data_IF_233011562803
#
_entry.id   IF_233011562803
#
_cell.length_a   1.000
_cell.length_b   1.000
_cell.length_c   1.000
_cell.angle_alpha   90.00
_cell.angle_beta   90.00
_cell.angle_gamma   90.00
#
_symmetry.space_group_name_H-M   'P 1'
#
loop_
_entity.id
_entity.type
_entity.pdbx_description
1 polymer ?
#
# COMPACT_ATOMS: atom_id res chain seq x y z
N UNK A 1 -27.18 -16.02 -14.01
CA UNK A 1 -26.26 -17.49 -13.55
C UNK A 1 -25.79 -16.68 -12.29
N UNK A 2 -25.36 -17.06 -10.94
CA UNK A 2 -25.26 -16.84 -10.19
C UNK A 2 -23.66 -16.23 -10.05
N UNK A 3 -23.38 -14.65 -9.89
CA UNK A 3 -22.56 -14.22 -9.82
C UNK A 3 -20.92 -14.88 -8.69
N UNK A 4 -20.07 -15.46 -9.46
CA UNK A 4 -18.78 -16.40 -8.69
C UNK A 4 -18.41 -14.82 -7.91
N UNK A 5 -17.86 -15.38 -6.23
CA UNK A 5 -17.40 -14.70 -5.37
C UNK A 5 -15.96 -13.69 -5.92
N UNK A 6 -15.36 -12.87 -6.53
CA UNK A 6 -14.55 -12.19 -6.43
C UNK A 6 -13.90 -11.31 -5.73
N UNK A 7 -12.35 -11.60 -5.64
CA UNK A 7 -11.45 -10.89 -4.98
C UNK A 7 -11.46 -9.42 -5.77
N UNK A 8 -10.75 -8.58 -4.70
CA UNK A 8 -10.24 -7.53 -4.77
C UNK A 8 -9.09 -7.08 -4.38
N UNK A 9 -8.67 -6.18 -4.64
CA UNK A 9 -7.68 -5.03 -3.76
C UNK A 9 -7.80 -3.37 -3.47
N UNK A 10 -8.53 -3.33 -2.80
CA UNK A 10 -8.16 -1.40 -2.35
C UNK A 10 -6.78 -0.74 -2.38
N UNK A 11 -6.82 0.33 -2.91
CA UNK A 11 -5.36 1.39 -2.43
C UNK A 11 -6.12 2.57 -2.21
N UNK A 12 -5.70 3.20 -0.88
CA UNK A 12 -6.03 4.50 -0.22
C UNK A 12 -4.83 5.07 -0.49
N UNK A 13 -5.04 5.82 -1.21
CA UNK A 13 -3.51 6.86 -1.67
C UNK A 13 -4.16 8.51 -0.99
N UNK A 14 -3.32 9.05 0.36
CA UNK A 14 -3.83 10.53 1.02
C UNK A 14 -2.87 11.64 -0.24
N UNK A 15 -2.04 11.12 -1.23
CA UNK A 15 -1.70 12.15 -2.30
C UNK A 15 -0.71 12.67 -1.29
N UNK A 16 0.17 13.80 -2.26
CA UNK A 16 1.35 14.55 -2.01
C UNK A 16 0.75 15.01 -0.12
N UNK A 17 1.32 14.78 0.27
CA UNK A 17 1.38 14.86 2.49
C UNK A 17 3.03 14.78 2.79
N UNK A 18 3.21 15.63 4.11
CA UNK A 18 4.66 16.25 4.58
C UNK A 18 4.77 14.28 4.90
N UNK A 19 4.32 13.36 5.64
CA UNK A 19 4.23 12.09 6.04
C UNK A 19 4.91 12.04 7.33
N UNK A 20 5.26 13.67 7.64
CA UNK A 20 4.95 13.87 9.34
C UNK A 20 4.20 13.92 10.47
N UNK A 21 3.11 15.31 10.11
CA UNK A 21 2.01 15.77 10.57
C UNK A 21 0.84 14.89 10.37
N UNK A 22 1.06 14.25 8.88
CA UNK A 22 -0.10 13.13 8.50
C UNK A 22 0.35 11.96 7.46
N UNK A 23 0.20 10.86 7.30
CA UNK A 23 0.42 9.55 6.58
C UNK A 23 0.72 10.15 5.32
N UNK A 24 1.31 9.52 4.76
CA UNK A 24 1.96 9.38 3.35
C UNK A 24 1.71 7.69 3.02
N UNK A 25 1.97 7.45 3.80
CA UNK A 25 1.76 5.41 3.86
C UNK A 25 0.68 5.59 2.76
N UNK A 26 0.73 4.83 1.65
CA UNK A 26 -0.38 4.14 1.35
C UNK A 26 -1.36 2.97 1.78
N UNK A 27 -2.78 3.31 2.29
CA UNK A 27 -2.95 2.51 2.93
C UNK A 27 -4.21 1.34 1.96
N UNK A 28 -3.79 0.11 2.30
CA UNK A 28 -4.61 -0.92 1.27
C UNK A 28 -5.37 -1.80 2.21
N UNK A 29 -5.95 -2.73 0.96
CA UNK A 29 -7.35 -4.13 1.67
C UNK A 29 -7.65 -4.49 1.17
N UNK A 30 -7.51 -5.47 1.48
CA UNK A 30 -7.88 -6.95 0.48
C UNK A 30 -9.08 -7.67 1.09
N UNK A 31 -10.26 -8.28 -0.26
CA UNK A 31 -11.54 -8.61 0.16
C UNK A 31 -11.48 -9.56 -1.07
N UNK A 32 -13.21 -9.95 -0.43
CA UNK A 32 -14.09 -10.72 -1.35
C UNK A 32 -15.02 -10.18 -1.40
N UNK A 33 -15.75 -9.74 -3.00
CA UNK A 33 -17.23 -9.48 -2.86
C UNK A 33 -18.00 -10.97 -3.20
N UNK A 34 -19.11 -11.34 -2.36
CA UNK A 34 -20.34 -12.69 -2.84
C UNK A 34 -21.02 -11.94 -3.48
N UNK A 35 -21.08 -13.07 -4.68
CA UNK A 35 -22.26 -13.01 -5.29
C UNK A 35 -23.54 -12.52 -4.76
N UNK A 36 -23.95 -12.29 -3.90
CA UNK A 36 -24.69 -11.22 -3.09
C UNK A 36 -24.99 -9.51 -3.42
N UNK A 37 -23.63 -9.57 -3.63
CA UNK A 37 -22.86 -8.22 -3.94
C UNK A 37 -22.46 -7.47 -2.28
N UNK A 38 -22.00 -8.16 -1.17
CA UNK A 38 -21.57 -8.19 -0.04
C UNK A 38 -19.93 -8.36 -0.02
N UNK A 39 -19.59 -7.22 0.31
CA UNK A 39 -17.76 -7.49 0.41
C UNK A 39 -17.56 -7.14 1.81
N UNK A 40 -16.63 -8.21 1.61
CA UNK A 40 -15.90 -8.20 3.08
C UNK A 40 -14.22 -7.54 3.04
N UNK A 41 -13.89 -6.85 3.60
CA UNK A 41 -12.10 -5.97 3.08
C UNK A 41 -11.57 -6.16 4.36
N UNK A 42 -10.31 -6.03 4.27
CA UNK A 42 -9.93 -5.85 5.73
C UNK A 42 -8.29 -5.43 5.28
N UNK A 43 -7.13 -4.88 6.05
CA UNK A 43 -6.16 -4.18 5.55
C UNK A 43 -5.42 -3.41 6.82
N UNK A 44 -4.51 -2.34 6.48
CA UNK A 44 -4.13 -1.38 6.80
C UNK A 44 -4.16 0.10 5.87
N UNK A 45 -5.16 1.28 6.72
CA UNK A 45 -4.58 2.96 6.56
C UNK A 45 -3.29 3.41 6.50
N UNK A 46 -2.98 4.13 5.64
CA UNK A 46 -1.75 4.86 5.69
C UNK A 46 -1.43 5.31 6.64
N UNK A 47 -1.76 5.04 8.05
CA UNK A 47 -0.90 5.57 9.20
C UNK A 47 -0.59 4.51 9.78
N UNK A 48 -0.54 3.22 9.07
CA UNK A 48 -0.40 1.95 9.34
C UNK A 48 -1.61 1.28 10.42
N UNK A 49 -3.27 1.90 11.02
CA UNK A 49 -3.72 1.00 11.76
C UNK A 49 -4.23 0.21 11.20
N UNK A 50 -4.84 -1.06 11.77
CA UNK A 50 -5.52 -2.32 10.70
C UNK A 50 -6.95 -1.89 10.73
N UNK A 51 -7.66 -1.86 9.24
CA UNK A 51 -9.22 -1.80 9.47
C UNK A 51 -9.54 -2.66 8.51
N UNK A 52 -10.67 -3.04 9.08
CA UNK A 52 -11.75 -3.69 8.12
C UNK A 52 -13.42 -3.15 8.06
N UNK A 53 -14.11 -3.50 7.02
CA UNK A 53 -15.37 -2.57 6.38
C UNK A 53 -15.57 -4.26 5.76
N UNK A 54 -17.10 -3.76 5.89
CA UNK A 54 -18.09 -4.93 5.21
C UNK A 54 -18.74 -3.61 4.23
N UNK A 55 -19.06 -4.37 2.72
CA UNK A 55 -19.92 -3.25 1.88
C UNK A 55 -20.78 -3.69 1.36
N UNK A 56 -21.57 -3.30 0.95
CA UNK A 56 -23.00 -3.56 0.22
C UNK A 56 -23.18 -2.53 -1.05
N UNK A 57 -22.54 -3.42 -2.20
CA UNK A 57 -22.85 -3.22 -3.65
C UNK A 57 -24.37 -2.66 -4.09
N UNK A 58 -24.29 -1.68 -4.70
CA UNK A 58 -25.29 -1.40 -5.47
C UNK A 58 -25.53 -1.89 -6.94
N UNK A 59 -26.20 -1.72 -7.71
CA UNK A 59 -26.39 -2.60 -8.98
C UNK A 59 -25.43 -2.25 -9.94
N UNK A 60 -24.95 -0.83 -9.93
CA UNK A 60 -23.81 0.06 -10.42
C UNK A 60 -22.25 -0.47 -9.74
N UNK A 61 -22.01 -1.40 -9.39
CA UNK A 61 -20.97 -1.65 -7.65
C UNK A 61 -20.37 -0.37 -7.15
N UNK A 62 -20.81 0.11 -6.76
CA UNK A 62 -21.02 1.22 -5.82
C UNK A 62 -21.55 1.21 -4.38
N UNK A 63 -20.29 1.44 -3.20
CA UNK A 63 -20.59 0.94 -2.08
C UNK A 63 -20.49 1.79 -1.15
N UNK A 64 -21.14 2.22 0.01
CA UNK A 64 -20.46 3.05 0.92
C UNK A 64 -19.30 2.78 1.70
N UNK A 65 -18.20 3.11 1.75
CA UNK A 65 -17.54 2.74 2.84
C UNK A 65 -17.20 3.26 3.72
N UNK A 66 -17.13 2.93 5.22
CA UNK A 66 -17.31 3.50 6.27
C UNK A 66 -16.52 2.34 7.14
N UNK A 67 -15.69 3.01 8.29
CA UNK A 67 -14.92 2.18 9.11
C UNK A 67 -14.54 3.31 10.15
N UNK A 68 -14.18 2.99 11.48
CA UNK A 68 -14.33 3.67 12.61
C UNK A 68 -12.83 2.49 12.94
N UNK A 69 -11.91 2.46 12.49
CA UNK A 69 -10.73 1.83 13.13
C UNK A 69 -9.67 2.32 15.12
N UNK A 70 -10.64 3.24 14.52
CA UNK A 70 -9.46 3.64 16.23
C UNK A 70 -10.34 3.65 16.94
N UNK A 71 -10.30 3.81 18.69
CA UNK A 71 -10.99 3.63 20.06
C UNK A 71 -11.66 4.96 19.89
N UNK A 72 -10.90 6.01 19.66
CA UNK A 72 -11.72 7.26 20.05
C UNK A 72 -12.81 7.99 18.82
N UNK A 73 -13.60 8.29 19.62
CA UNK A 73 -15.04 8.59 18.84
C UNK A 73 -14.81 9.79 18.19
N UNK A 74 -15.37 9.97 16.57
CA UNK A 74 -14.45 10.80 15.91
C UNK A 74 -14.03 10.93 15.22
N UNK A 75 -12.98 9.60 14.87
CA UNK A 75 -12.38 9.09 14.19
C UNK A 75 -12.87 7.79 13.16
N UNK A 76 -12.98 8.54 11.95
CA UNK A 76 -13.23 7.42 10.72
C UNK A 76 -12.25 7.50 9.25
N UNK A 77 -12.58 7.08 8.34
CA UNK A 77 -12.89 6.84 7.16
C UNK A 77 -13.85 6.31 6.58
N UNK A 78 -14.38 7.03 5.52
CA UNK A 78 -15.35 7.18 4.93
C UNK A 78 -16.15 8.01 3.55
N UNK A 79 -16.57 7.42 3.00
CA UNK A 79 -17.54 8.05 1.34
C UNK A 79 -17.65 6.44 0.41
N UNK A 80 -18.10 7.34 -0.58
CA UNK A 80 -18.35 5.99 -1.59
C UNK A 80 -17.11 5.58 -2.28
N UNK A 81 -17.59 4.32 -2.39
CA UNK A 81 -16.51 3.72 -3.69
C UNK A 81 -17.19 2.95 -4.85
N UNK A 82 -16.23 2.83 -5.80
CA UNK A 82 -17.14 1.97 -6.94
C UNK A 82 -15.69 0.67 -6.83
N UNK A 83 -16.51 -0.92 -6.96
CA UNK A 83 -15.46 -1.56 -7.18
C UNK A 83 -15.21 -1.93 -8.66
N UNK A 84 -14.16 -2.05 -8.97
CA UNK A 84 -13.51 -2.14 -10.31
C UNK A 84 -13.94 -0.87 -11.22
N UNK A 85 -13.49 0.27 -10.75
CA UNK A 85 -13.02 1.49 -10.96
C UNK A 85 -11.99 1.70 -12.01
N UNK A 86 -11.21 0.84 -11.14
CA UNK A 86 -9.03 0.60 -11.89
C UNK A 86 -9.80 -0.20 -12.86
N UNK A 87 -9.05 0.41 -14.25
CA UNK A 87 -9.32 -0.64 -15.65
C UNK A 87 -10.58 -0.19 -16.29
N UNK A 88 -11.15 0.47 -16.48
CA UNK A 88 -12.52 1.38 -16.83
C UNK A 88 -12.22 2.87 -17.60
N UNK A 89 -11.44 2.72 -17.65
CA UNK A 89 -10.60 4.07 -18.42
C UNK A 89 -10.82 3.88 -19.92
N UNK A 90 -11.00 4.63 -20.64
CA UNK A 90 -11.34 5.27 -21.93
C UNK A 90 -9.83 5.69 -22.07
N UNK A 91 -9.02 4.92 -23.22
CA UNK A 91 -7.39 5.11 -23.55
C UNK A 91 -7.06 6.52 -23.33
N UNK A 92 -6.17 7.05 -22.57
CA UNK A 92 -6.41 8.32 -22.05
C UNK A 92 -6.06 8.87 -20.99
N UNK A 93 -7.70 8.49 -20.19
CA UNK A 93 -8.17 9.16 -19.40
C UNK A 93 -7.33 8.36 -18.03
N UNK A 94 -7.38 9.50 -17.25
CA UNK A 94 -6.72 9.31 -16.14
C UNK A 94 -7.71 8.21 -15.25
N UNK A 95 -7.21 7.02 -14.11
CA UNK A 95 -7.97 6.30 -13.57
C UNK A 95 -8.89 7.16 -12.57
N UNK A 96 -10.42 6.43 -12.55
CA UNK A 96 -11.46 6.85 -11.92
C UNK A 96 -11.05 6.30 -10.52
N UNK A 97 -10.43 7.22 -9.84
CA UNK A 97 -10.59 7.06 -8.24
C UNK A 97 -11.84 8.36 -7.06
N UNK A 98 -12.17 6.81 -6.14
CA UNK A 98 -13.42 7.48 -5.52
C UNK A 98 -12.11 8.38 -4.75
N UNK A 99 -13.45 9.44 -3.84
CA UNK A 99 -12.91 10.40 -2.81
C UNK A 99 -13.30 10.07 -1.44
N UNK A 100 -12.98 9.95 -0.64
CA UNK A 100 -13.12 9.29 0.72
C UNK A 100 -12.57 10.23 1.92
N UNK A 101 -13.14 10.71 2.78
CA UNK A 101 -12.65 11.54 3.92
C UNK A 101 -12.06 10.53 4.95
N UNK A 102 -11.04 11.00 5.03
CA UNK A 102 -10.21 10.47 6.62
C UNK A 102 -9.80 11.53 7.82
N UNK A 103 -10.53 10.72 8.89
CA UNK A 103 -9.88 11.63 10.23
C UNK A 103 -9.76 10.55 11.30
N UNK A 104 -8.88 11.12 11.88
CA UNK A 104 -8.26 10.70 13.48
C UNK A 104 -7.87 11.76 14.10
N UNK A 105 -8.78 11.07 15.30
CA UNK A 105 -8.64 12.48 16.66
C UNK A 105 -7.49 12.16 17.53
N UNK A 106 -6.98 13.10 17.97
CA UNK A 106 -5.67 12.83 18.78
C UNK A 106 -5.82 12.13 20.15
N UNK A 107 -4.61 11.19 20.17
CA UNK A 107 -4.69 9.98 20.94
C UNK A 107 -2.76 10.03 21.51
N UNK A 108 -2.12 10.47 22.53
CA UNK A 108 -1.39 10.22 22.99
C UNK A 108 -0.86 8.39 22.97
N UNK A 109 -1.91 7.88 22.94
CA UNK A 109 -1.63 6.32 23.80
C UNK A 109 -0.81 5.61 22.26
N UNK A 110 -1.44 6.34 21.09
CA UNK A 110 -0.69 5.66 20.16
C UNK A 110 0.23 5.87 19.24
N UNK A 111 0.94 4.84 18.51
CA UNK A 111 2.51 4.65 18.05
C UNK A 111 2.86 5.48 16.69
N UNK A 112 1.32 5.78 16.13
CA UNK A 112 1.91 6.71 14.91
C UNK A 112 0.68 7.80 14.83
N UNK A 113 0.83 8.85 14.15
CA UNK A 113 0.58 9.77 14.53
C UNK A 113 -0.28 10.65 15.94
N UNK A 114 -0.14 10.75 16.87
CA UNK A 114 -0.35 11.03 18.27
C UNK A 114 -1.58 12.20 17.94
N UNK A 115 -1.11 13.16 17.51
CA UNK A 115 -1.27 14.24 17.30
C UNK A 115 -3.23 14.08 16.84
N UNK A 116 -3.02 13.13 15.73
CA UNK A 116 -4.10 13.06 15.01
C UNK A 116 -4.03 13.92 13.92
N UNK A 117 -5.10 14.22 13.09
CA UNK A 117 -5.41 14.64 11.78
C UNK A 117 -7.09 15.01 11.45
N UNK A 118 -7.35 15.55 10.73
CA UNK A 118 -8.72 15.93 10.41
C UNK A 118 -9.10 16.39 9.06
N UNK A 119 -10.24 15.63 8.45
CA UNK A 119 -11.01 16.17 7.43
C UNK A 119 -9.82 15.88 6.05
N UNK A 120 -8.52 14.48 6.25
CA UNK A 120 -8.15 14.42 5.13
C UNK A 120 -8.92 13.79 4.12
N UNK A 121 -8.64 14.65 3.01
CA UNK A 121 -9.35 13.77 1.70
C UNK A 121 -8.18 12.61 1.32
N UNK A 122 -8.53 11.51 1.03
CA UNK A 122 -7.68 10.55 0.02
C UNK A 122 -8.68 9.83 -0.86
N UNK A 123 -7.70 9.03 -1.70
CA UNK A 123 -8.51 8.60 -3.24
C UNK A 123 -8.55 7.10 -2.87
N UNK A 124 -9.42 6.58 -3.60
CA UNK A 124 -9.83 5.12 -3.15
C UNK A 124 -9.73 4.26 -4.94
N UNK A 125 -8.82 3.35 -4.95
CA UNK A 125 -8.43 2.84 -6.41
C UNK A 125 -9.23 0.89 -5.81
N UNK A 126 -9.82 0.73 -7.23
CA UNK A 126 -9.66 -0.65 -6.90
C UNK A 126 -9.56 -1.97 -7.73
N UNK A 127 -8.87 -2.88 -7.78
CA UNK A 127 -8.60 -3.69 -8.43
C UNK A 127 -9.13 -5.02 -8.61
N UNK A 128 -9.68 -5.63 -9.11
CA UNK A 128 -9.73 -7.49 -9.49
C UNK A 128 -8.76 -7.99 -9.10
N UNK A 129 -8.90 -9.12 -8.36
CA UNK A 129 -7.37 -9.83 -8.05
C UNK A 129 -8.13 -11.10 -8.67
N UNK A 130 -7.38 -11.58 -9.53
CA UNK A 130 -7.15 -13.15 -10.32
C UNK A 130 -6.56 -13.86 -9.79
N UNK A 131 -6.92 -15.04 -9.10
CA UNK A 131 -5.79 -16.10 -8.35
C UNK A 131 -4.84 -16.61 -9.73
N UNK A 132 -3.54 -16.02 -9.47
CA UNK A 132 -3.14 -16.79 -10.75
C UNK A 132 -2.33 -18.36 -10.32
N UNK A 133 -2.40 -19.31 -11.52
CA UNK A 133 -2.13 -20.38 -11.22
C UNK A 133 -0.92 -20.83 -10.84
N UNK A 134 0.37 -20.44 -11.13
CA UNK A 134 1.90 -20.08 -10.88
C UNK A 134 2.28 -18.67 -10.83
N UNK A 135 3.77 -19.02 -9.90
CA UNK A 135 4.36 -17.57 -10.14
C UNK A 135 5.04 -16.84 -11.77
N UNK A 136 5.07 -17.61 -12.73
CA UNK A 136 5.15 -17.21 -13.93
C UNK A 136 4.17 -16.74 -14.52
N UNK A 137 2.90 -17.24 -14.31
CA UNK A 137 1.06 -16.65 -14.09
C UNK A 137 0.95 -15.32 -13.29
N UNK A 138 1.18 -15.13 -12.12
CA UNK A 138 1.43 -13.75 -11.94
C UNK A 138 2.28 -12.68 -11.81
N UNK A 139 3.59 -13.16 -12.60
CA UNK A 139 4.02 -12.43 -13.11
C UNK A 139 3.95 -11.67 -14.17
N UNK A 140 3.20 -12.63 -15.35
CA UNK A 140 2.64 -12.00 -16.97
C UNK A 140 1.67 -11.42 -16.23
N UNK A 141 0.51 -11.95 -15.79
CA UNK A 141 -0.53 -10.66 -14.62
C UNK A 141 -0.22 -9.25 -14.34
N UNK A 142 0.57 -9.47 -14.03
CA UNK A 142 1.60 -8.26 -13.17
C UNK A 142 2.47 -7.13 -14.65
N UNK A 143 2.93 -7.71 -15.47
CA UNK A 143 3.41 -6.93 -16.87
C UNK A 143 5.10 -7.33 -16.90
N UNK A 144 5.43 -8.17 -15.59
CA UNK A 144 6.78 -8.54 -15.08
C UNK A 144 7.26 -9.44 -16.44
N UNK A 145 7.86 -9.16 -17.32
CA UNK A 145 8.70 -10.35 -18.30
C UNK A 145 9.88 -10.72 -17.37
N UNK A 146 10.18 -12.06 -18.26
CA UNK A 146 10.98 -12.83 -18.25
C UNK A 146 12.37 -12.44 -17.37
N UNK A 147 12.99 -11.09 -18.27
CA UNK A 147 13.87 -10.09 -17.47
C UNK A 147 14.25 -8.85 -17.48
N UNK A 148 12.45 -8.16 -16.72
CA UNK A 148 11.85 -7.13 -16.23
C UNK A 148 12.43 -7.07 -14.88
N UNK A 149 13.19 -6.46 -14.02
CA UNK A 149 13.01 -5.44 -13.40
C UNK A 149 12.08 -4.51 -12.12
N UNK A 150 11.11 -5.48 -11.37
CA UNK A 150 10.64 -4.26 -10.44
C UNK A 150 11.76 -3.75 -9.68
N UNK A 151 11.37 -2.34 -10.08
CA UNK A 151 12.02 -1.49 -8.77
C UNK A 151 11.09 -1.09 -7.83
N UNK A 152 11.82 -0.93 -6.33
CA UNK A 152 10.99 -0.66 -4.89
C UNK A 152 10.73 0.81 -5.23
N UNK A 153 9.86 1.96 -5.24
CA UNK A 153 10.06 3.33 -5.09
C UNK A 153 9.79 3.50 -3.63
N UNK A 154 10.28 3.94 -2.65
CA UNK A 154 9.97 4.41 -1.27
C UNK A 154 9.93 6.00 -0.95
N UNK A 155 8.84 6.48 -0.60
CA UNK A 155 8.73 8.14 -0.46
C UNK A 155 7.99 8.48 0.35
N UNK A 156 8.66 9.50 1.70
CA UNK A 156 7.32 9.82 2.57
C UNK A 156 8.17 9.44 3.71
N UNK A 157 8.02 9.90 4.80
CA UNK A 157 7.55 9.05 6.16
C UNK A 157 8.51 9.73 6.78
N UNK A 158 9.05 10.50 6.65
CA UNK A 158 10.47 11.15 7.37
C UNK A 158 11.94 10.82 7.42
N UNK A 159 11.66 10.05 6.12
CA UNK A 159 12.81 9.51 5.48
C UNK A 159 14.10 10.66 4.98
N UNK A 160 15.13 10.43 5.09
CA UNK A 160 16.17 11.52 4.60
C UNK A 160 16.16 12.02 3.44
N UNK A 161 15.30 13.14 2.79
CA UNK A 161 15.29 13.90 1.88
C UNK A 161 15.69 15.14 1.95
N UNK A 162 16.53 15.80 1.92
CA UNK A 162 16.89 17.18 2.00
C UNK A 162 16.31 18.36 0.77
N UNK A 163 15.21 17.35 -0.06
CA UNK A 163 14.30 17.90 -1.43
C UNK A 163 13.71 17.07 -1.60
N UNK A 164 12.19 17.66 -1.64
CA UNK A 164 10.53 16.32 -1.58
C UNK A 164 10.95 15.96 -3.05
N UNK A 165 11.86 16.06 -3.73
CA UNK A 165 12.22 15.11 -4.92
C UNK A 165 11.91 13.27 -4.77
N UNK A 166 11.43 12.68 -5.54
CA UNK A 166 10.80 11.63 -5.92
C UNK A 166 12.74 10.42 -6.17
N UNK A 167 13.64 11.53 -6.44
CA UNK A 167 14.40 11.00 -7.40
C UNK A 167 15.52 10.08 -5.72
N UNK A 168 15.10 10.36 -4.89
CA UNK A 168 16.39 10.04 -3.87
C UNK A 168 15.78 8.66 -2.99
N UNK A 169 14.66 8.73 -2.92
CA UNK A 169 13.67 7.78 -2.11
C UNK A 169 13.42 6.48 -3.29
N UNK A 170 14.16 6.71 -4.41
CA UNK A 170 13.92 5.38 -5.60
C UNK A 170 15.21 4.27 -5.30
N UNK A 171 15.71 3.82 -4.48
CA UNK A 171 16.15 2.58 -4.37
C UNK A 171 16.15 1.38 -5.25
N UNK A 172 16.82 1.95 -6.75
CA UNK A 172 16.40 0.93 -7.53
C UNK A 172 17.06 -0.38 -6.73
N UNK A 173 16.29 -1.28 -6.52
CA UNK A 173 16.42 -3.04 -5.94
C UNK A 173 15.35 -3.34 -6.60
N UNK A 174 16.25 -3.89 -7.77
CA UNK A 174 15.56 -4.85 -8.52
C UNK A 174 15.28 -6.24 -7.85
N UNK A 175 13.83 -6.81 -7.81
CA UNK A 175 13.64 -8.01 -7.24
C UNK A 175 12.60 -8.85 -8.51
N UNK A 176 12.93 -10.79 -8.42
CA UNK A 176 12.36 -11.16 -9.13
C UNK A 176 11.17 -12.12 -8.29
N UNK A 177 10.20 -12.65 -8.50
CA UNK A 177 9.41 -13.59 -8.02
C UNK A 177 10.01 -15.35 -8.32
N UNK A 178 10.13 -15.73 -6.61
CA UNK A 178 10.27 -17.38 -7.62
C UNK A 178 9.24 -18.23 -7.09
N UNK A 179 9.57 -19.37 -7.81
CA UNK A 179 8.54 -20.61 -7.63
C UNK A 179 7.48 -20.45 -6.24
N UNK A 180 7.98 -20.28 -5.49
CA UNK A 180 7.53 -19.99 -4.42
C UNK A 180 6.58 -18.45 -3.70
N UNK A 181 6.47 -17.48 -4.58
CA UNK A 181 5.78 -16.41 -4.38
C UNK A 181 6.91 -15.55 -3.61
N UNK A 182 8.32 -15.81 -3.33
CA UNK A 182 9.27 -15.00 -2.70
C UNK A 182 9.21 -14.02 -3.56
N UNK A 183 9.62 -12.73 -2.85
CA UNK A 183 10.20 -11.85 -3.49
C UNK A 183 11.92 -11.86 -3.02
N UNK A 184 12.65 -11.99 -4.23
CA UNK A 184 14.12 -12.23 -4.12
C UNK A 184 14.77 -11.25 -4.40
N UNK A 185 15.22 -10.38 -4.17
CA UNK A 185 16.44 -9.55 -4.66
C UNK A 185 17.33 -10.01 -5.78
N UNK A 186 17.65 -10.01 -7.14
CA UNK A 186 18.07 -9.75 -7.81
C UNK A 186 19.31 -8.80 -7.49
N UNK A 187 20.56 -9.54 -7.19
CA UNK A 187 21.81 -8.93 -7.58
C UNK A 187 22.60 -8.51 -8.53
N UNK A 188 22.85 -8.19 -9.53
CA UNK A 188 24.35 -8.17 -10.19
C UNK A 188 24.98 -7.30 -9.87
N UNK A 189 26.38 -7.68 -9.47
CA UNK A 189 26.98 -6.32 -8.80
C UNK A 189 27.46 -5.51 -8.13
N UNK A 190 26.18 -5.36 -7.44
CA UNK A 190 26.68 -4.10 -6.45
C UNK A 190 25.20 -4.38 -5.42
N UNK A 191 25.99 -4.49 -4.14
CA UNK A 191 25.61 -4.48 -2.47
C UNK A 191 24.33 -3.35 -2.46
N UNK A 192 22.77 -4.29 -3.15
CA UNK A 192 21.38 -3.29 -2.85
C UNK A 192 21.63 -2.52 -1.75
N UNK A 193 21.30 -0.73 -1.96
CA UNK A 193 21.47 -0.16 -0.51
C UNK A 193 20.03 -0.40 -0.06
N UNK A 194 18.84 -1.46 -0.27
CA UNK A 194 18.17 -1.87 0.33
C UNK A 194 17.89 -3.37 0.03
N UNK A 195 18.13 -4.34 1.60
CA UNK A 195 17.73 -5.56 1.27
C UNK A 195 16.18 -6.11 1.43
N UNK A 196 15.55 -6.22 0.35
CA UNK A 196 14.04 -6.77 0.72
C UNK A 196 13.63 -8.27 0.87
N UNK A 197 13.23 -8.48 1.82
CA UNK A 197 12.66 -10.11 1.47
C UNK A 197 11.13 -10.46 2.12
N UNK A 198 10.93 -10.31 0.81
CA UNK A 198 9.05 -10.54 0.59
C UNK A 198 8.34 -11.42 0.30
N UNK A 199 7.33 -11.43 0.50
CA UNK A 199 6.35 -12.54 -0.24
C UNK A 199 4.62 -12.23 -0.15
N UNK A 200 4.60 -12.98 -1.53
CA UNK A 200 3.38 -12.36 -1.94
C UNK A 200 2.23 -13.27 -2.22
N UNK A 201 1.41 -13.20 -1.52
CA UNK A 201 -0.23 -14.33 -1.06
C UNK A 201 -0.88 -14.22 -2.22
N UNK A 202 -0.37 -15.89 -2.81
CA UNK A 202 -1.30 -16.18 -4.24
C UNK A 202 -2.72 -15.80 -4.03
N UNK A 203 -3.63 -16.05 -3.20
CA UNK A 203 -5.10 -16.23 -3.10
C UNK A 203 -5.59 -14.63 -3.04
N UNK A 204 -4.92 -14.15 -2.50
CA UNK A 204 -5.68 -12.66 -2.43
C UNK A 204 -4.47 -11.06 -2.90
N UNK A 205 -3.21 -11.43 -3.83
CA UNK A 205 -2.66 -10.29 -3.96
C UNK A 205 -1.90 -9.60 -2.85
N UNK A 206 -2.28 -10.27 -1.83
CA UNK A 206 -1.26 -9.08 -0.77
C UNK A 206 0.40 -9.74 -0.47
N UNK A 207 1.25 -8.45 -0.47
CA UNK A 207 2.34 -9.03 0.17
C UNK A 207 2.91 -8.50 1.56
N UNK A 208 4.17 -8.88 1.73
CA UNK A 208 4.44 -8.64 3.32
C UNK A 208 5.97 -9.31 3.03
N UNK A 209 6.81 -8.12 3.88
CA UNK A 209 8.16 -8.41 3.75
C UNK A 209 8.93 -7.46 5.15
N UNK A 210 9.98 -7.13 5.06
CA UNK A 210 11.45 -6.46 5.53
C UNK A 210 12.23 -5.93 4.86
N UNK A 211 12.43 -4.39 5.07
CA UNK A 211 13.39 -4.03 4.16
C UNK A 211 14.38 -3.48 5.04
N UNK A 212 15.73 -3.60 4.92
CA UNK A 212 17.14 -3.29 5.46
C UNK A 212 17.41 -1.97 5.29
N UNK A 213 16.84 -0.65 5.70
CA UNK A 213 17.07 0.83 5.45
C UNK A 213 18.76 0.88 5.28
N UNK A 214 19.26 1.19 4.55
CA UNK A 214 20.54 2.07 5.07
C UNK A 214 21.06 2.75 6.04
N UNK A 215 22.23 2.70 6.77
CA UNK A 215 22.62 3.88 7.84
C UNK A 215 22.19 5.52 7.29
N UNK A 216 21.89 6.40 8.13
CA UNK A 216 21.63 7.80 7.81
C UNK A 216 20.21 7.39 6.72
N UNK A 217 19.40 6.78 6.37
CA UNK A 217 18.18 6.92 5.71
C UNK A 217 17.04 7.55 6.24
N UNK A 218 17.08 7.22 7.82
CA UNK A 218 15.93 7.51 8.19
C UNK A 218 16.45 8.80 9.44
N UNK A 219 16.19 9.96 9.38
CA UNK A 219 17.09 10.69 10.27
C UNK A 219 16.62 11.10 11.61
N UNK A 220 15.17 10.23 11.97
CA UNK A 220 14.39 10.28 13.17
C UNK A 220 14.80 9.22 13.99
N UNK A 221 15.80 8.31 13.83
CA UNK A 221 15.60 7.08 14.19
C UNK A 221 16.76 7.09 15.24
N UNK A 222 16.60 6.33 16.63
CA UNK A 222 17.67 6.97 17.11
C UNK A 222 18.71 5.66 17.21
N UNK A 223 19.76 6.42 17.04
CA UNK A 223 21.24 5.89 16.50
C UNK A 223 21.20 5.57 15.22
N UNK A 224 20.76 6.72 14.44
CA UNK A 224 20.41 6.73 12.96
C UNK A 224 22.12 6.24 12.67
N UNK A 225 23.05 5.90 12.72
CA UNK A 225 24.66 5.59 11.72
C UNK A 225 24.15 3.88 11.74
N UNK A 226 23.57 3.21 12.37
CA UNK A 226 23.01 2.10 12.01
C UNK A 226 21.78 1.43 10.88
N UNK A 227 22.22 0.39 10.42
CA UNK A 227 20.86 -0.13 8.95
C UNK A 227 19.88 -0.45 10.35
N UNK A 228 18.85 0.19 9.73
CA UNK A 228 17.22 -0.13 10.57
C UNK A 228 16.39 -0.89 9.58
N UNK A 229 15.53 -1.82 10.47
CA UNK A 229 14.81 -2.95 9.67
C UNK A 229 13.11 -2.31 9.64
N UNK A 230 12.30 -2.43 8.64
CA UNK A 230 11.45 -1.88 8.42
C UNK A 230 10.21 -2.87 7.69
N UNK A 231 9.05 -2.86 8.43
CA UNK A 231 8.45 -4.04 7.92
C UNK A 231 7.34 -3.50 7.20
N UNK A 232 7.69 -3.92 5.60
CA UNK A 232 6.39 -3.71 4.55
C UNK A 232 5.35 -4.53 4.26
N UNK A 233 4.08 -4.08 3.99
CA UNK A 233 2.72 -4.74 3.33
C UNK A 233 2.01 -4.02 2.14
N UNK A 234 1.70 -4.90 1.77
CA UNK A 234 0.92 -3.95 0.65
C UNK A 234 -0.13 -4.95 -0.30
N UNK A 235 -0.44 -4.34 -1.31
CA UNK A 235 -1.36 -5.13 -2.42
C UNK A 235 -0.75 -5.31 -3.88
N UNK A 236 -0.92 -6.09 -4.30
CA UNK A 236 -0.56 -6.31 -6.18
C UNK A 236 -1.74 -5.54 -6.76
N UNK A 237 -1.56 -5.44 -7.66
CA UNK A 237 -2.75 -4.92 -8.76
C UNK A 237 -2.37 -5.08 -10.26
N UNK A 238 -3.75 -6.15 -10.50
CA UNK A 238 -3.16 -6.87 -11.47
C UNK A 238 -3.89 -5.61 -12.65
N UNK A 239 -4.54 -5.25 -12.65
CA UNK A 239 -4.99 -4.17 -13.52
C UNK A 239 -4.64 -2.87 -13.65
N UNK A 240 -4.18 -2.40 -15.18
CA UNK A 240 -3.12 -1.09 -14.70
C UNK A 240 -3.67 -0.11 -14.47
N UNK A 241 -4.09 0.18 -13.34
CA UNK A 241 -4.42 1.44 -12.86
C UNK A 241 -3.52 2.75 -12.80
N UNK A 242 -2.46 2.35 -12.63
CA UNK A 242 -1.53 3.46 -12.51
C UNK A 242 -0.06 3.40 -13.45
N UNK A 243 -0.78 2.71 -14.49
CA UNK A 243 0.40 2.45 -15.91
C UNK A 243 1.58 1.58 -15.16
N UNK A 244 2.76 1.98 -15.20
CA UNK A 244 3.65 0.65 -14.54
C UNK A 244 3.59 0.48 -13.07
N UNK A 245 2.70 0.81 -12.48
CA UNK A 245 2.47 0.33 -10.84
C UNK A 245 2.04 -0.84 -10.77
N UNK A 246 2.38 -1.80 -10.35
CA UNK A 246 2.07 -3.40 -10.10
C UNK A 246 2.07 -3.68 -8.48
N UNK A 247 2.43 -2.63 -8.21
CA UNK A 247 2.03 -3.37 -6.53
C UNK A 247 2.24 -1.57 -5.81
N UNK A 248 1.49 -1.41 -3.95
CA UNK A 248 1.69 -0.59 -3.64
C UNK A 248 1.18 -1.08 -1.64
N UNK A 249 1.43 -0.15 -1.03
CA UNK A 249 1.78 -0.33 0.33
C UNK A 249 2.07 0.42 1.21
N UNK A 250 2.69 0.00 2.45
CA UNK A 250 3.38 1.06 3.54
C UNK A 250 4.60 0.40 3.78
N UNK A 251 5.29 1.11 3.92
CA UNK A 251 6.42 0.75 5.05
C UNK A 251 6.34 1.30 6.49
N UNK A 252 6.55 0.46 7.95
CA UNK A 252 6.88 1.22 8.84
C UNK A 252 8.17 1.84 9.11
N UNK A 253 8.47 3.24 9.30
CA UNK A 253 9.63 3.68 9.66
C UNK A 253 9.68 3.90 11.01
N UNK A 254 10.90 3.22 12.16
CA UNK A 254 10.71 3.58 13.33
C UNK A 254 10.80 5.20 13.81
N UNK A 255 10.82 5.58 14.71
CA UNK A 255 10.99 6.90 14.90
C UNK A 255 11.97 6.89 16.54
N UNK A 256 11.92 8.68 17.15
CA UNK A 256 12.96 8.18 18.21
C UNK A 256 11.75 8.34 19.15
N UNK A 257 10.56 8.38 19.05
CA UNK A 257 9.66 8.31 20.30
C UNK A 257 9.33 7.16 21.33
N UNK A 258 8.70 7.45 21.72
CA UNK A 258 8.22 5.87 22.44
C UNK A 258 8.75 4.49 21.73
N UNK A 259 9.05 3.63 22.38
CA UNK A 259 9.61 2.51 21.77
C UNK A 259 8.23 1.72 21.05
N UNK A 260 8.21 1.54 20.02
CA UNK A 260 8.17 1.14 18.78
C UNK A 260 6.74 2.32 18.47
N UNK A 261 7.42 3.32 18.15
CA UNK A 261 6.67 4.45 17.59
C UNK A 261 7.20 4.42 15.88
N UNK A 262 6.25 4.54 15.08
CA UNK A 262 6.27 5.02 13.99
C UNK A 262 5.83 5.87 13.01
N UNK A 263 6.46 6.25 11.96
CA UNK A 263 5.60 6.93 11.01
C UNK A 263 5.71 5.49 9.41
N UNK A 264 4.71 6.11 8.90
CA UNK A 264 4.46 5.38 7.50
C UNK A 264 4.96 6.27 6.40
N UNK A 265 5.98 5.18 5.21
CA UNK A 265 6.29 5.64 3.99
C UNK A 265 5.33 4.96 3.36
N UNK A 266 5.29 5.22 2.27
CA UNK A 266 4.86 4.34 0.85
C UNK A 266 5.39 3.30 0.10
N UNK A 267 5.63 2.60 -0.06
CA UNK A 267 6.24 1.57 -1.44
C UNK A 267 4.97 1.54 -2.40
N UNK A 268 5.99 1.69 -3.57
CA UNK A 268 5.18 1.55 -4.85
C UNK A 268 6.53 0.18 -5.46
N UNK A 269 6.10 -0.34 -6.29
CA UNK A 269 6.22 -1.72 -6.97
C UNK A 269 6.36 -1.35 -9.06
N UNK A 270 7.15 -1.01 -8.93
CA UNK A 270 7.11 -0.26 -10.33
C UNK A 270 8.19 -1.21 -11.65
N UNK A 271 7.23 -1.40 -13.04
CA UNK A 271 8.05 -2.04 -13.79
C UNK A 271 8.66 -1.49 -15.04
#
# INVERSE_FOLDING_TARGET
MPLATVAYSLVINAGEKDGITVPVGLGWMKGKVSNKGIGTFKGLLGDGTSASVTLRLSAYGQAVLWSQPYKNKGSYIGGVVTLGNLGQTTPGAAPLEDEVWWTKAADAKTLSYPEGFDGMRVTVGTSRWSIPATATALSESLGWSDNSSVVVIIGGGGLNNEEPQVTKAALPTEFTLDDKFNLVTSAPGTTPLVVWKGKAVKTDGSFTGTLTLPAGFATDVPGGTSAASAAASGVLVQDEPWGTVTGCGQIKVPTAGPKGSFRTASILLVQ
#
